data_IF_566535474296
#
_entry.id   IF_566535474296
#
_cell.length_a   1.000
_cell.length_b   1.000
_cell.length_c   1.000
_cell.angle_alpha   90.00
_cell.angle_beta   90.00
_cell.angle_gamma   90.00
#
_symmetry.space_group_name_H-M   'P 1'
#
loop_
_entity.id
_entity.type
_entity.pdbx_description
1 polymer ?
#
# COMPACT_ATOMS: atom_id res chain seq x y z
N UNK A 1 -12.29 -14.51 -63.41
CA UNK A 1 -12.52 -14.54 -62.23
C UNK A 1 -11.11 -14.91 -61.75
N UNK A 2 -10.83 -15.10 -60.28
CA UNK A 2 -10.00 -15.44 -59.32
C UNK A 2 -9.07 -13.94 -58.91
N UNK A 3 -8.89 -13.24 -58.32
CA UNK A 3 -8.56 -12.64 -56.84
C UNK A 3 -7.27 -12.64 -56.81
N UNK A 4 -6.89 -11.06 -57.09
CA UNK A 4 -5.04 -10.59 -56.20
C UNK A 4 -5.21 -10.38 -54.89
N UNK A 5 -4.63 -11.41 -54.32
CA UNK A 5 -4.40 -11.18 -52.84
C UNK A 5 -3.49 -9.23 -52.63
N UNK A 6 -3.92 -8.68 -52.22
CA UNK A 6 -3.66 -7.36 -52.12
C UNK A 6 -2.74 -7.28 -50.52
N UNK A 7 -1.68 -7.69 -50.40
CA UNK A 7 -0.78 -7.89 -49.26
C UNK A 7 -1.10 -6.70 -47.81
N UNK A 8 -1.86 -6.73 -47.00
CA UNK A 8 -1.76 -5.76 -45.71
C UNK A 8 -0.45 -5.24 -45.45
N UNK A 9 -0.22 -4.10 -45.48
CA UNK A 9 1.14 -3.69 -45.08
C UNK A 9 0.71 -3.15 -43.48
N UNK A 10 1.05 -3.80 -42.68
CA UNK A 10 1.09 -3.57 -41.62
C UNK A 10 1.94 -2.26 -41.12
N UNK A 11 1.59 -0.93 -41.02
CA UNK A 11 2.04 0.14 -40.66
C UNK A 11 2.67 0.00 -39.03
N UNK A 12 3.39 -0.57 -38.97
CA UNK A 12 4.51 -0.05 -37.23
C UNK A 12 4.81 0.88 -37.20
N UNK A 13 3.96 1.44 -36.37
CA UNK A 13 4.73 3.20 -35.83
C UNK A 13 4.70 2.89 -34.47
N UNK A 14 6.10 2.53 -33.62
CA UNK A 14 5.98 2.59 -32.10
C UNK A 14 5.49 3.67 -31.63
N UNK A 15 4.67 3.91 -30.57
CA UNK A 15 4.51 4.60 -29.97
C UNK A 15 5.05 5.68 -29.21
N UNK A 16 6.05 6.62 -29.97
CA UNK A 16 7.44 7.46 -29.08
C UNK A 16 6.28 7.93 -27.99
N UNK A 17 6.39 7.44 -27.28
CA UNK A 17 5.84 8.51 -25.78
C UNK A 17 6.60 9.63 -25.96
N UNK A 18 5.51 11.00 -26.19
CA UNK A 18 5.96 12.70 -26.18
C UNK A 18 7.38 13.07 -25.10
N UNK A 19 8.39 13.59 -25.39
CA UNK A 19 9.57 14.25 -24.48
C UNK A 19 8.37 14.29 -22.62
N UNK A 20 8.95 14.58 -22.06
CA UNK A 20 8.42 15.01 -20.78
C UNK A 20 8.23 16.06 -20.84
N UNK A 21 8.80 17.16 -21.54
CA UNK A 21 8.20 18.50 -21.07
C UNK A 21 7.24 18.74 -22.12
N UNK A 22 6.78 18.19 -23.39
CA UNK A 22 5.86 18.54 -24.04
C UNK A 22 4.22 17.34 -23.22
N UNK A 23 4.31 16.38 -22.79
CA UNK A 23 3.76 16.07 -21.78
C UNK A 23 3.12 17.20 -20.76
N UNK A 24 4.54 17.53 -20.33
CA UNK A 24 3.74 18.30 -18.97
C UNK A 24 3.03 19.74 -19.42
N UNK A 25 3.16 20.28 -20.95
CA UNK A 25 2.78 21.51 -21.23
C UNK A 25 1.21 20.68 -21.79
N UNK A 26 0.72 19.75 -21.73
CA UNK A 26 -0.16 19.17 -21.91
C UNK A 26 -1.06 18.72 -20.87
N UNK A 27 -0.60 18.29 -19.81
CA UNK A 27 -0.82 17.78 -18.41
C UNK A 27 -0.39 18.05 -17.05
N UNK A 28 -0.92 18.50 -15.82
CA UNK A 28 -0.07 17.59 -14.79
C UNK A 28 -0.16 16.40 -14.13
N UNK A 29 0.54 15.66 -14.04
CA UNK A 29 0.57 14.45 -12.70
C UNK A 29 1.23 15.16 -12.01
N UNK A 30 -0.19 14.66 -10.48
CA UNK A 30 0.10 15.21 -9.05
C UNK A 30 -0.45 13.97 -7.98
N UNK A 31 0.03 13.65 -7.21
CA UNK A 31 -0.14 13.26 -6.21
C UNK A 31 -0.40 13.51 -5.16
N UNK A 32 -1.19 12.76 -4.09
CA UNK A 32 -1.69 13.32 -2.58
C UNK A 32 -1.00 12.43 -1.50
N UNK A 33 -0.22 12.91 -0.84
CA UNK A 33 0.30 11.99 0.34
C UNK A 33 -0.01 12.20 1.29
N UNK A 34 0.04 11.21 2.60
CA UNK A 34 0.56 11.25 4.01
C UNK A 34 1.58 10.82 4.52
N UNK A 35 2.59 11.43 4.77
CA UNK A 35 4.00 11.15 5.00
C UNK A 35 4.67 11.77 6.46
N UNK A 36 5.62 11.18 7.11
CA UNK A 36 6.46 11.53 8.12
C UNK A 36 6.77 13.18 7.99
N UNK A 37 6.84 14.06 8.81
CA UNK A 37 7.52 15.50 8.46
C UNK A 37 9.37 15.16 8.13
N UNK A 38 9.09 15.95 7.70
CA UNK A 38 11.18 16.01 7.44
C UNK A 38 12.29 16.91 8.94
N UNK A 39 12.75 15.89 9.04
CA UNK A 39 13.59 15.83 9.90
C UNK A 39 13.17 15.21 11.28
N UNK A 40 11.97 14.60 11.22
CA UNK A 40 11.60 13.81 12.42
C UNK A 40 12.12 12.32 12.91
N UNK A 41 12.35 11.85 13.86
CA UNK A 41 12.72 10.52 14.23
C UNK A 41 11.92 9.25 13.35
N UNK A 42 10.83 9.39 13.31
CA UNK A 42 10.28 8.54 12.59
C UNK A 42 10.96 8.88 10.89
N UNK A 43 10.78 9.89 10.26
CA UNK A 43 10.93 10.07 9.34
C UNK A 43 12.89 9.51 8.40
N UNK A 44 13.50 9.67 9.55
CA UNK A 44 15.05 9.47 9.31
C UNK A 44 14.97 8.14 9.94
N UNK A 45 14.21 7.43 10.34
CA UNK A 45 14.42 5.85 10.92
C UNK A 45 13.87 5.26 9.76
N UNK A 46 13.12 5.57 8.85
CA UNK A 46 12.45 5.40 7.77
C UNK A 46 13.50 5.39 6.35
N UNK A 47 14.24 6.31 6.32
CA UNK A 47 15.17 6.61 5.45
C UNK A 47 16.03 5.60 5.57
N UNK A 48 16.69 5.71 7.42
CA UNK A 48 17.65 4.84 7.03
C UNK A 48 17.29 3.21 7.13
N UNK A 49 15.89 2.33 7.35
CA UNK A 49 15.39 1.45 6.27
C UNK A 49 15.91 1.18 5.10
N UNK A 50 15.31 2.42 4.35
CA UNK A 50 15.45 2.32 2.70
C UNK A 50 16.65 2.24 2.20
N UNK A 51 17.86 2.80 2.94
CA UNK A 51 19.48 3.06 2.85
C UNK A 51 19.95 1.36 3.07
N UNK A 52 19.18 0.57 4.68
CA UNK A 52 20.07 -0.52 4.37
C UNK A 52 19.86 -1.50 3.66
N UNK A 53 18.51 -1.47 3.46
CA UNK A 53 17.45 -2.57 2.36
C UNK A 53 18.19 -2.26 1.40
N UNK A 54 18.56 -1.31 0.68
CA UNK A 54 19.07 -1.31 -0.53
C UNK A 54 20.15 -2.05 -0.49
N UNK A 55 21.31 -1.30 0.07
CA UNK A 55 22.59 -2.26 0.14
C UNK A 55 22.56 -3.22 0.66
N UNK A 56 21.90 -3.69 2.01
CA UNK A 56 21.97 -5.15 2.13
C UNK A 56 21.27 -6.33 1.16
N UNK A 57 20.36 -6.08 0.43
CA UNK A 57 19.11 -6.55 -0.36
C UNK A 57 18.96 -6.46 -2.22
N UNK A 58 19.79 -4.82 -2.64
CA UNK A 58 19.51 -4.71 -3.87
C UNK A 58 18.55 -3.69 -3.98
N UNK A 59 18.32 -3.11 -4.61
CA UNK A 59 17.12 -1.99 -5.00
C UNK A 59 15.60 -2.52 -5.42
N UNK A 60 14.83 -2.19 -4.37
CA UNK A 60 13.30 -2.57 -4.98
C UNK A 60 12.71 -1.40 -5.82
N UNK A 61 11.61 -1.07 -5.83
CA UNK A 61 10.24 -0.64 -6.37
C UNK A 61 9.91 0.55 -4.98
N UNK A 62 9.84 0.35 -3.83
CA UNK A 62 9.59 0.89 -2.38
C UNK A 62 10.53 1.95 -2.12
N UNK A 63 12.08 1.71 -2.92
CA UNK A 63 12.88 2.97 -2.70
C UNK A 63 12.78 4.18 -3.81
N UNK A 64 11.77 3.76 -4.79
CA UNK A 64 11.57 4.92 -5.67
C UNK A 64 11.25 5.93 -5.59
N UNK A 65 10.34 6.12 -3.86
CA UNK A 65 9.73 7.00 -3.00
C UNK A 65 9.90 7.34 -1.97
N UNK A 66 9.84 8.23 -1.05
CA UNK A 66 10.01 8.10 0.51
C UNK A 66 8.87 7.42 0.84
N UNK A 67 8.94 6.56 2.00
CA UNK A 67 8.08 5.98 2.81
C UNK A 67 6.50 7.11 2.67
N UNK A 68 5.48 6.24 2.37
CA UNK A 68 4.15 7.18 2.18
C UNK A 68 3.14 6.41 2.60
N UNK A 69 1.65 7.44 2.84
CA UNK A 69 0.51 6.19 2.79
C UNK A 69 -0.14 7.57 1.57
N UNK A 70 -0.60 6.62 0.54
CA UNK A 70 -1.40 7.73 -0.64
C UNK A 70 -2.68 7.53 -0.49
N UNK A 71 -3.47 9.23 -0.15
CA UNK A 71 -4.47 9.23 0.22
C UNK A 71 -5.27 9.66 -1.39
N UNK A 72 -4.46 9.62 -2.38
CA UNK A 72 -4.85 10.12 -4.36
C UNK A 72 -3.60 9.55 -4.56
N UNK A 73 -3.32 8.46 -5.14
CA UNK A 73 -2.48 7.71 -5.91
C UNK A 73 -1.92 8.92 -7.59
N UNK A 74 -3.07 9.21 -7.93
CA UNK A 74 -2.69 9.58 -9.25
C UNK A 74 -4.25 10.92 -9.87
N UNK A 75 -3.35 12.23 -10.25
CA UNK A 75 -4.48 12.95 -10.06
C UNK A 75 -3.94 13.25 -11.67
N UNK A 76 -4.72 13.56 -13.02
CA UNK A 76 -4.35 14.46 -14.16
C UNK A 76 -5.16 14.94 -14.50
N UNK A 77 -4.36 16.47 -14.83
CA UNK A 77 -5.49 17.69 -14.79
C UNK A 77 -4.70 17.74 -16.12
N UNK A 78 -5.61 18.18 -17.09
CA UNK A 78 -5.07 18.68 -18.58
C UNK A 78 -5.29 19.98 -18.50
N UNK A 79 -4.13 20.45 -19.84
CA UNK A 79 -4.16 22.05 -19.58
C UNK A 79 -5.51 23.22 -20.29
N UNK A 80 -5.89 23.87 -19.17
CA UNK A 80 -7.31 24.29 -20.28
C UNK A 80 -6.65 25.42 -21.42
N UNK A 81 -7.61 26.02 -21.82
CA UNK A 81 -7.62 26.26 -23.30
C UNK A 81 -6.82 27.63 -23.33
N UNK A 82 -7.06 28.63 -22.89
CA UNK A 82 -6.61 30.22 -22.53
C UNK A 82 -4.94 29.84 -21.69
N UNK A 83 -4.12 30.47 -22.64
CA UNK A 83 -2.74 30.82 -21.38
C UNK A 83 -3.06 31.30 -20.11
N UNK A 84 -3.48 31.63 -19.83
CA UNK A 84 -3.13 33.10 -18.92
C UNK A 84 -4.32 31.89 -17.39
N UNK A 85 -5.07 31.01 -17.76
CA UNK A 85 -5.81 30.44 -16.51
C UNK A 85 -5.74 29.13 -17.10
N UNK A 86 -4.54 28.20 -17.74
CA UNK A 86 -4.03 27.00 -18.32
C UNK A 86 -3.85 26.07 -16.91
N UNK A 87 -3.65 26.50 -15.74
CA UNK A 87 -3.16 25.97 -14.27
C UNK A 87 -4.71 25.79 -13.15
N UNK A 88 -5.62 26.43 -14.08
CA UNK A 88 -6.20 27.57 -12.87
C UNK A 88 -7.04 25.94 -11.80
N UNK A 89 -7.60 24.95 -13.07
CA UNK A 89 -7.83 23.41 -12.53
C UNK A 89 -6.81 22.78 -11.04
N UNK A 90 -5.37 23.17 -11.71
CA UNK A 90 -4.71 22.75 -10.04
C UNK A 90 -4.84 23.61 -9.19
N UNK A 91 -4.84 24.92 -9.61
CA UNK A 91 -5.63 25.87 -7.91
C UNK A 91 -6.36 25.83 -7.39
N UNK A 92 -7.60 25.16 -8.08
CA UNK A 92 -8.65 24.95 -7.41
C UNK A 92 -8.73 23.28 -7.00
N UNK A 93 -7.59 22.34 -7.56
CA UNK A 93 -7.43 21.30 -6.75
C UNK A 93 -6.78 21.20 -5.13
N UNK A 94 -6.09 22.26 -5.06
CA UNK A 94 -5.25 22.86 -3.82
C UNK A 94 -6.51 23.25 -3.00
N UNK A 95 -7.09 24.44 -3.71
CA UNK A 95 -7.94 25.24 -2.74
C UNK A 95 -8.77 24.57 -2.39
N UNK A 96 -9.35 23.64 -2.98
CA UNK A 96 -10.49 22.20 -3.03
C UNK A 96 -9.39 21.50 -1.39
N UNK A 97 -8.87 20.61 -1.56
CA UNK A 97 -7.92 20.08 -0.71
C UNK A 97 -7.82 20.91 1.01
N UNK A 98 -7.51 22.60 0.45
CA UNK A 98 -7.40 23.25 1.66
C UNK A 98 -8.71 23.52 2.88
N UNK A 99 -9.74 23.39 2.32
CA UNK A 99 -10.70 23.98 2.27
C UNK A 99 -11.44 22.45 3.03
N UNK A 100 -11.66 21.23 2.41
CA UNK A 100 -11.85 19.94 3.17
C UNK A 100 -11.06 19.53 4.17
N UNK A 101 -9.52 19.86 4.53
CA UNK A 101 -8.73 19.64 5.27
C UNK A 101 -8.75 20.45 6.74
N UNK A 102 -9.76 21.44 6.67
CA UNK A 102 -10.23 22.16 7.46
C UNK A 102 -11.47 21.87 8.54
N UNK A 103 -12.26 21.35 7.34
CA UNK A 103 -13.42 20.48 7.91
C UNK A 103 -13.11 19.28 9.17
N UNK A 104 -12.36 18.40 8.55
CA UNK A 104 -11.85 17.41 9.03
C UNK A 104 -10.78 17.01 10.22
N UNK A 105 -10.95 16.44 10.97
CA UNK A 105 -10.60 15.91 12.28
C UNK A 105 -9.26 15.08 11.65
N UNK A 106 -8.35 15.41 11.36
CA UNK A 106 -7.53 14.35 10.87
C UNK A 106 -6.64 14.14 12.02
N UNK A 107 -5.76 12.90 11.98
CA UNK A 107 -5.27 12.16 13.28
C UNK A 107 -3.74 11.66 12.75
N UNK A 108 -2.73 11.56 13.41
CA UNK A 108 -1.59 10.88 13.44
C UNK A 108 -1.88 9.12 12.66
N UNK A 109 -1.18 8.85 11.45
CA UNK A 109 -1.98 6.99 11.71
C UNK A 109 -1.42 6.08 12.47
N UNK A 110 -2.29 5.02 13.11
CA UNK A 110 -1.75 4.13 14.15
C UNK A 110 -0.91 3.25 13.41
N UNK A 111 0.20 2.63 13.89
CA UNK A 111 1.02 1.66 13.49
C UNK A 111 0.38 0.11 13.92
N UNK A 112 -0.14 -0.77 13.30
CA UNK A 112 -0.63 -2.36 13.45
C UNK A 112 -0.31 -3.14 13.27
N UNK A 113 1.17 -3.56 12.65
CA UNK A 113 1.95 -4.58 12.62
C UNK A 113 2.50 -4.32 11.21
N UNK A 114 3.52 -5.32 10.69
CA UNK A 114 3.94 -5.80 9.50
C UNK A 114 3.31 -6.68 8.81
N UNK A 115 3.66 -6.95 7.58
CA UNK A 115 2.64 -8.10 7.04
C UNK A 115 3.72 -8.32 5.68
N UNK A 116 3.21 -9.58 5.45
CA UNK A 116 4.00 -10.33 4.03
C UNK A 116 2.91 -10.43 3.25
N UNK A 117 2.80 -9.85 2.34
CA UNK A 117 1.32 -10.31 1.14
C UNK A 117 2.18 -11.41 0.28
N UNK A 118 1.70 -12.08 0.07
CA UNK A 118 1.90 -13.57 -1.19
C UNK A 118 1.21 -12.98 -2.20
N UNK A 119 0.66 -12.01 -2.87
CA UNK A 119 -0.54 -11.39 -4.03
C UNK A 119 -0.42 -10.09 -4.17
N UNK A 120 -0.56 -9.10 -5.31
CA UNK A 120 -0.59 -9.66 -6.59
C UNK A 120 0.83 -10.23 -6.85
N UNK A 121 1.84 -9.60 -6.23
CA UNK A 121 3.26 -9.72 -6.18
C UNK A 121 3.97 -9.51 -4.57
N UNK A 122 4.94 -10.38 -4.26
CA UNK A 122 5.02 -10.46 -3.02
C UNK A 122 5.96 -9.23 -2.33
N UNK A 123 5.33 -8.87 -1.34
CA UNK A 123 5.89 -7.55 -0.80
C UNK A 123 5.46 -7.40 0.66
N UNK A 124 6.65 -6.65 1.26
CA UNK A 124 6.98 -6.09 2.95
C UNK A 124 5.83 -5.32 2.68
N UNK A 125 4.61 -5.25 3.59
CA UNK A 125 4.15 -3.54 4.13
C UNK A 125 4.01 -3.35 5.36
N UNK A 126 4.01 -2.29 5.73
CA UNK A 126 3.85 -2.08 7.15
C UNK A 126 2.33 -1.31 7.28
N UNK A 127 1.37 -1.81 8.06
CA UNK A 127 0.10 -2.07 8.19
C UNK A 127 -0.25 -0.36 9.03
N UNK A 128 -0.97 0.07 8.47
CA UNK A 128 -1.29 1.34 9.42
C UNK A 128 -3.25 1.42 9.31
N UNK A 129 -3.57 2.48 10.36
CA UNK A 129 -5.06 2.64 10.77
C UNK A 129 -5.04 3.91 10.32
N UNK A 130 -5.80 4.20 9.37
CA UNK A 130 -6.31 6.09 9.24
C UNK A 130 -7.91 6.00 9.97
N UNK A 131 -7.89 7.15 10.47
CA UNK A 131 -9.29 8.01 11.18
C UNK A 131 -10.12 7.90 10.06
N UNK A 132 -11.44 7.92 9.94
CA UNK A 132 -12.47 7.94 8.91
C UNK A 132 -12.20 9.66 7.93
N UNK A 133 -11.88 10.38 8.61
CA UNK A 133 -11.45 11.73 8.10
C UNK A 133 -10.76 11.59 6.89
N UNK A 134 -9.86 10.97 6.67
CA UNK A 134 -8.83 10.38 5.55
C UNK A 134 -9.79 10.02 4.51
N UNK A 135 -10.59 8.90 4.85
CA UNK A 135 -11.66 8.36 3.79
C UNK A 135 -12.64 9.49 3.00
N UNK A 136 -13.24 9.94 3.87
CA UNK A 136 -14.38 11.22 4.09
C UNK A 136 -13.68 12.41 2.89
N UNK A 137 -12.04 12.94 3.25
CA UNK A 137 -11.36 13.83 2.64
C UNK A 137 -10.92 12.79 1.25
N UNK A 138 -10.68 12.22 0.79
CA UNK A 138 -10.69 11.68 -0.21
C UNK A 138 -12.05 11.73 -1.00
N UNK A 139 -13.30 11.09 -0.79
CA UNK A 139 -14.39 11.01 -1.17
C UNK A 139 -15.14 12.58 -1.54
N UNK A 140 -14.76 13.54 -0.66
CA UNK A 140 -15.34 15.13 -1.05
C UNK A 140 -14.75 15.50 -2.23
N UNK A 141 -13.02 15.40 -2.04
CA UNK A 141 -11.91 15.66 -3.56
C UNK A 141 -12.36 14.87 -4.69
N UNK A 142 -12.88 13.68 -4.85
CA UNK A 142 -13.50 13.49 -5.75
C UNK A 142 -14.80 13.75 -6.14
N UNK A 143 -15.13 13.81 -5.51
CA UNK A 143 -17.17 14.28 -5.39
C UNK A 143 -16.98 15.93 -6.43
N UNK A 144 -15.72 17.24 -6.05
CA UNK A 144 -15.50 18.07 -6.16
C UNK A 144 -15.36 18.52 -7.59
N UNK A 145 -13.53 17.17 -7.48
CA UNK A 145 -12.74 17.78 -8.60
C UNK A 145 -12.93 16.69 -9.79
N UNK A 146 -13.60 15.62 -9.35
CA UNK A 146 -13.47 14.21 -10.48
C UNK A 146 -14.21 14.64 -11.88
N UNK A 147 -15.24 15.42 -11.91
CA UNK A 147 -15.68 16.04 -13.10
C UNK A 147 -14.45 16.76 -14.15
N UNK A 148 -13.23 17.34 -13.18
CA UNK A 148 -12.50 18.28 -13.62
C UNK A 148 -11.29 17.85 -14.16
N UNK A 149 -10.92 16.49 -13.84
CA UNK A 149 -9.47 16.17 -13.80
C UNK A 149 -9.62 14.90 -14.93
N UNK A 150 -8.85 14.76 -15.62
CA UNK A 150 -8.55 13.07 -16.81
C UNK A 150 -8.94 12.34 -16.16
N UNK A 151 -7.91 12.31 -14.72
CA UNK A 151 -8.00 10.99 -14.16
C UNK A 151 -7.88 11.46 -12.56
N UNK A 152 -8.57 10.85 -11.69
CA UNK A 152 -8.71 11.49 -10.29
C UNK A 152 -8.81 9.40 -9.51
N UNK A 153 -8.25 9.02 -8.97
CA UNK A 153 -8.11 7.56 -8.32
C UNK A 153 -7.85 7.86 -6.77
N UNK A 154 -8.79 8.35 -6.08
CA UNK A 154 -8.55 8.06 -4.96
C UNK A 154 -8.88 6.45 -4.07
N UNK A 155 -7.64 6.19 -3.44
CA UNK A 155 -7.07 5.48 -3.10
C UNK A 155 -6.32 5.52 -1.40
N UNK A 156 -7.00 5.71 -0.22
CA UNK A 156 -6.69 6.21 0.80
C UNK A 156 -6.14 4.74 1.20
N UNK A 157 -4.71 4.75 1.45
CA UNK A 157 -4.14 3.25 1.84
C UNK A 157 -4.22 3.21 2.78
N UNK A 158 -4.45 2.00 3.61
CA UNK A 158 -3.84 1.54 5.36
C UNK A 158 -2.79 0.63 5.15
N UNK A 159 -2.33 1.04 4.47
CA UNK A 159 -0.39 0.57 4.43
C UNK A 159 0.38 1.63 3.61
N UNK A 160 1.82 1.16 4.31
CA UNK A 160 3.01 1.99 3.77
C UNK A 160 3.80 0.24 3.28
N UNK A 161 4.17 0.37 1.82
CA UNK A 161 4.80 -0.09 1.02
C UNK A 161 6.28 -0.16 1.16
N UNK A 162 6.66 -1.04 2.26
CA UNK A 162 8.23 -0.95 2.33
C UNK A 162 9.20 -1.81 1.44
N UNK A 163 8.84 -2.66 0.76
CA UNK A 163 9.62 -3.68 -0.14
C UNK A 163 8.94 -4.26 -1.22
N UNK A 164 8.68 -3.96 -2.47
CA UNK A 164 8.10 -4.66 -3.52
C UNK A 164 8.88 -4.73 -5.03
N UNK A 165 8.38 -5.73 -5.50
CA UNK A 165 9.23 -5.57 -7.40
C UNK A 165 8.68 -6.10 -8.07
N UNK A 166 7.40 -5.27 -8.77
CA UNK A 166 6.72 -6.16 -9.62
C UNK A 166 6.97 -6.47 -11.07
N UNK A 167 8.67 -5.98 -11.15
CA UNK A 167 9.73 -6.53 -12.35
C UNK A 167 10.06 -8.13 -11.95
N UNK A 168 10.48 -8.17 -10.99
CA UNK A 168 11.04 -9.40 -10.10
C UNK A 168 10.64 -9.50 -8.87
N UNK A 169 9.82 -10.73 -8.32
CA UNK A 169 9.34 -10.53 -7.12
C UNK A 169 10.31 -11.22 -6.41
N UNK A 170 10.79 -10.62 -5.14
CA UNK A 170 10.86 -10.56 -3.81
C UNK A 170 10.97 -11.58 -3.36
N UNK A 171 12.04 -12.47 -3.00
CA UNK A 171 11.93 -13.72 -2.44
C UNK A 171 11.10 -13.88 -0.81
N UNK A 172 10.47 -14.74 -0.53
CA UNK A 172 9.66 -15.10 1.03
C UNK A 172 10.88 -14.37 2.18
N UNK A 173 12.12 -15.22 1.73
CA UNK A 173 13.02 -15.21 3.15
C UNK A 173 13.74 -13.74 2.98
N UNK A 174 14.07 -13.58 2.04
CA UNK A 174 14.39 -12.16 1.59
C UNK A 174 13.45 -11.06 2.29
N UNK A 175 11.93 -11.18 2.20
CA UNK A 175 11.07 -10.46 3.16
C UNK A 175 11.14 -10.51 4.32
N UNK A 176 11.00 -11.68 5.24
CA UNK A 176 11.65 -11.95 6.29
C UNK A 176 12.84 -11.56 6.95
N UNK A 177 13.74 -11.05 6.48
CA UNK A 177 14.47 -10.46 6.79
C UNK A 177 15.09 -8.83 6.23
N UNK A 178 14.20 -8.58 5.65
CA UNK A 178 13.55 -7.21 5.52
C UNK A 178 12.85 -6.84 6.90
N UNK A 179 12.01 -7.78 7.00
CA UNK A 179 10.70 -7.60 8.13
C UNK A 179 11.42 -6.86 9.27
N UNK A 180 12.38 -8.35 9.79
CA UNK A 180 13.29 -8.04 10.67
C UNK A 180 14.38 -6.93 10.89
N UNK A 181 15.20 -6.31 10.00
CA UNK A 181 15.47 -4.86 9.41
C UNK A 181 14.27 -3.93 9.92
N UNK A 182 13.62 -3.99 9.71
CA UNK A 182 12.21 -2.99 9.74
C UNK A 182 12.11 -2.70 11.46
N UNK A 183 11.48 -3.97 11.57
CA UNK A 183 11.50 -4.00 13.67
C UNK A 183 12.25 -3.17 14.29
N UNK A 184 14.01 -3.63 13.96
CA UNK A 184 15.13 -3.38 14.03
C UNK A 184 15.45 -1.56 14.05
N UNK A 185 14.74 -1.03 12.99
CA UNK A 185 15.30 0.49 12.55
C UNK A 185 14.31 1.50 12.06
N UNK A 186 12.77 1.13 12.44
CA UNK A 186 12.25 2.54 12.07
C UNK A 186 11.75 2.38 13.40
N UNK A 187 11.52 3.90 14.25
CA UNK A 187 11.11 4.29 15.26
C UNK A 187 9.68 3.93 15.86
N UNK A 188 8.95 2.31 15.92
CA UNK A 188 7.72 2.33 15.80
C UNK A 188 7.53 2.65 17.74
N UNK A 189 7.97 2.74 18.47
CA UNK A 189 8.22 2.94 19.85
C UNK A 189 7.85 4.43 20.12
N UNK A 190 8.62 5.27 19.79
CA UNK A 190 8.10 6.65 19.40
C UNK A 190 6.91 6.89 18.78
N UNK A 191 6.98 6.77 17.78
CA UNK A 191 5.53 6.41 16.74
C UNK A 191 4.54 6.12 17.72
N UNK A 192 4.30 4.86 18.26
CA UNK A 192 3.32 4.62 19.19
C UNK A 192 3.06 5.68 20.31
N UNK A 193 3.95 5.65 21.06
CA UNK A 193 4.41 6.85 22.57
C UNK A 193 3.96 7.92 21.87
N UNK A 194 4.22 8.82 20.71
CA UNK A 194 3.92 10.30 20.57
C UNK A 194 2.92 10.48 19.48
N UNK A 195 2.03 9.24 18.53
CA UNK A 195 1.64 9.69 17.47
C UNK A 195 2.07 9.70 16.05
N UNK A 196 3.83 10.53 16.41
CA UNK A 196 4.18 10.71 15.29
C UNK A 196 4.40 11.99 14.81
N UNK A 197 5.27 12.71 14.05
CA UNK A 197 4.75 14.17 13.21
C UNK A 197 4.55 14.07 12.02
N UNK A 198 2.87 13.92 11.16
CA UNK A 198 2.97 13.64 9.44
C UNK A 198 2.05 15.03 9.49
N UNK A 199 2.56 14.82 7.70
CA UNK A 199 2.07 15.88 6.51
C UNK A 199 0.91 15.45 5.67
N UNK A 200 0.28 16.34 5.40
CA UNK A 200 -0.39 15.91 4.03
C UNK A 200 0.16 16.46 3.17
N UNK A 201 0.44 16.09 1.68
CA UNK A 201 1.19 17.03 0.87
C UNK A 201 1.29 16.70 -0.46
N UNK A 202 0.89 17.42 -1.19
CA UNK A 202 0.74 17.51 -2.68
C UNK A 202 1.76 17.74 -3.23
N UNK A 203 1.95 16.71 -4.72
CA UNK A 203 2.87 16.66 -5.10
C UNK A 203 2.87 16.95 -6.50
N UNK A 204 3.52 17.66 -7.59
CA UNK A 204 3.54 17.76 -9.06
C UNK A 204 4.76 16.36 -9.05
N UNK A 205 4.51 15.55 -9.84
CA UNK A 205 5.13 14.30 -10.50
C UNK A 205 6.00 14.50 -11.71
N UNK A 206 7.31 15.02 -11.77
CA UNK A 206 7.98 15.61 -12.53
C UNK A 206 8.54 14.59 -14.00
N UNK A 207 8.90 13.38 -12.46
CA UNK A 207 9.06 12.03 -13.86
C UNK A 207 9.39 11.50 -12.58
N UNK A 208 8.39 10.17 -13.31
CA UNK A 208 8.37 8.68 -12.62
C UNK A 208 8.96 7.78 -13.24
N UNK A 209 10.03 7.29 -12.37
CA UNK A 209 11.00 6.86 -12.98
C UNK A 209 10.96 5.01 -12.78
N UNK A 210 11.30 4.52 -14.15
CA UNK A 210 11.14 3.28 -14.15
C UNK A 210 11.90 2.27 -13.57
N UNK A 211 13.12 2.90 -13.37
CA UNK A 211 14.05 1.77 -12.99
C UNK A 211 14.17 2.06 -11.48
N UNK A 212 14.17 0.66 -11.29
CA UNK A 212 13.92 0.35 -9.68
C UNK A 212 15.19 1.06 -8.47
N UNK A 213 14.89 1.39 -7.81
CA UNK A 213 16.08 2.39 -7.05
C UNK A 213 16.52 3.62 -7.29
N UNK A 214 15.97 4.03 -8.50
CA UNK A 214 16.02 5.84 -8.81
C UNK A 214 14.97 6.45 -8.50
N UNK A 215 15.19 7.11 -7.56
CA UNK A 215 14.05 8.45 -6.95
C UNK A 215 13.16 8.98 -8.16
N UNK A 216 11.85 9.13 -7.85
CA UNK A 216 10.79 9.67 -8.32
C UNK A 216 11.49 11.70 -8.03
N UNK A 217 11.34 12.17 -9.06
CA UNK A 217 11.44 13.28 -8.77
C UNK A 217 10.01 14.02 -8.77
N UNK A 218 9.50 14.64 -7.54
CA UNK A 218 8.52 15.38 -7.01
C UNK A 218 9.03 16.62 -6.88
N UNK A 219 7.79 17.81 -6.92
CA UNK A 219 7.63 18.43 -6.56
C UNK A 219 6.67 19.12 -5.99
N UNK A 220 7.15 19.65 -4.36
CA UNK A 220 6.27 19.60 -3.08
C UNK A 220 5.49 21.03 -3.61
N UNK A 221 3.95 21.18 -3.73
CA UNK A 221 3.36 22.43 -4.42
C UNK A 221 2.66 22.42 -2.83
N UNK A 222 2.12 22.33 -1.72
CA UNK A 222 2.00 22.44 -0.94
C UNK A 222 1.72 21.22 0.25
N UNK A 223 1.86 21.81 1.76
CA UNK A 223 2.31 20.83 2.47
C UNK A 223 0.96 21.24 3.79
N UNK A 224 0.49 20.08 4.56
CA UNK A 224 -0.36 20.56 5.72
C UNK A 224 -0.20 19.22 6.85
N UNK A 225 0.25 20.26 8.01
CA UNK A 225 0.90 19.49 9.00
C UNK A 225 -0.36 18.53 9.61
N UNK A 226 -0.26 17.67 9.87
CA UNK A 226 -1.52 16.63 10.62
C UNK A 226 -1.47 17.27 12.27
N UNK A 227 -1.86 18.43 12.85
CA UNK A 227 -1.72 18.01 14.34
C UNK A 227 -1.92 17.24 15.31
N UNK A 228 -1.06 16.72 15.98
CA UNK A 228 -1.63 15.87 16.99
C UNK A 228 -2.56 16.34 18.14
N UNK A 229 -3.59 15.59 18.58
CA UNK A 229 -4.41 16.35 19.84
C UNK A 229 -3.48 16.62 20.59
N UNK A 230 -3.88 17.94 21.07
CA UNK A 230 -2.96 18.20 22.29
C UNK A 230 -3.81 17.54 23.80
N UNK A 231 -3.76 16.49 23.61
CA UNK A 231 -4.01 16.09 24.66
C UNK A 231 -2.90 15.48 25.90
N UNK A 232 -3.30 16.52 26.85
CA UNK A 232 -1.73 16.06 27.88
C UNK A 232 -1.86 14.95 28.23
N UNK A 233 -1.00 13.71 27.97
CA UNK A 233 -0.42 12.20 28.63
C UNK A 233 -0.69 12.49 29.64
N UNK A 234 -1.84 12.34 30.16
CA UNK A 234 -1.95 11.93 31.76
C UNK A 234 -1.11 10.50 31.53
N UNK A 235 -0.11 10.38 31.96
CA UNK A 235 0.68 9.39 32.26
C UNK A 235 -0.25 8.57 33.24
N UNK A 236 -1.20 7.75 33.02
CA UNK A 236 -1.97 6.63 34.05
C UNK A 236 -1.47 5.38 33.23
N UNK A 237 -0.11 4.96 34.38
CA UNK A 237 0.48 4.10 34.18
C UNK A 237 0.10 2.11 33.99
N UNK A 238 -0.91 2.28 32.90
CA UNK A 238 -1.25 1.17 32.29
C UNK A 238 -1.59 1.19 30.91
N UNK A 239 0.02 0.66 30.55
CA UNK A 239 -0.23 0.13 28.83
C UNK A 239 -1.20 -0.72 29.17
N UNK A 240 -2.23 -1.26 27.97
CA UNK A 240 -3.46 -1.92 27.97
C UNK A 240 -2.65 -3.86 27.69
N UNK A 241 -2.61 -4.61 28.62
CA UNK A 241 -2.40 -5.32 28.67
C UNK A 241 -2.09 -6.78 27.46
N UNK A 242 -2.82 -6.06 26.60
CA UNK A 242 -2.62 -6.62 25.37
C UNK A 242 -1.34 -6.59 24.37
N UNK A 243 -0.89 -5.16 24.53
CA UNK A 243 0.44 -4.71 24.01
C UNK A 243 1.97 -5.10 25.28
N UNK A 244 1.33 -5.70 26.33
CA UNK A 244 2.51 -5.68 27.14
C UNK A 244 3.38 -7.23 26.62
N UNK A 245 1.81 -8.26 26.58
CA UNK A 245 1.88 -9.91 26.10
C UNK A 245 2.72 -9.78 24.66
N UNK A 246 1.61 -8.98 23.75
CA UNK A 246 2.54 -9.41 22.55
C UNK A 246 4.20 -8.98 21.68
N UNK A 247 4.99 -8.18 22.62
CA UNK A 247 6.16 -7.73 22.96
C UNK A 247 7.04 -8.70 23.86
N UNK A 248 6.34 -9.73 24.31
CA UNK A 248 7.48 -10.22 25.36
C UNK A 248 6.93 -11.67 24.56
N UNK A 249 6.50 -12.04 23.80
CA UNK A 249 6.29 -13.42 22.83
C UNK A 249 7.36 -13.66 21.46
N UNK A 250 7.87 -12.71 21.51
CA UNK A 250 8.41 -12.48 19.94
C UNK A 250 10.07 -13.22 20.67
N UNK A 251 10.39 -13.84 21.60
CA UNK A 251 11.99 -13.69 21.52
C UNK A 251 11.75 -15.81 22.06
N UNK A 252 10.57 -16.72 22.09
CA UNK A 252 10.85 -17.65 22.98
C UNK A 252 10.29 -19.22 21.90
N UNK A 253 9.54 -18.40 21.02
CA UNK A 253 8.54 -20.01 20.21
C UNK A 253 9.17 -20.03 18.86
N UNK A 254 10.30 -20.07 18.19
CA UNK A 254 10.52 -21.34 17.32
C UNK A 254 11.23 -22.79 17.61
N UNK A 255 10.85 -23.47 18.11
CA UNK A 255 11.36 -24.95 18.83
C UNK A 255 10.33 -25.86 19.03
N UNK A 256 9.87 -26.54 17.87
CA UNK A 256 9.64 -27.78 18.13
C UNK A 256 8.13 -27.81 18.12
N UNK A 257 7.31 -27.93 16.84
CA UNK A 257 6.58 -29.37 16.92
C UNK A 257 5.80 -29.65 15.53
N UNK A 258 6.42 -31.03 14.78
CA UNK A 258 5.62 -31.48 14.14
C UNK A 258 4.07 -32.23 14.29
N UNK A 259 3.35 -32.34 12.98
CA UNK A 259 2.49 -33.19 13.02
C UNK A 259 0.94 -32.27 13.47
N UNK A 260 -0.08 -32.39 12.45
CA UNK A 260 -0.94 -33.71 12.27
C UNK A 260 -2.26 -33.26 11.61
N UNK A 261 -2.32 -33.65 10.35
CA UNK A 261 -3.63 -33.52 9.80
C UNK A 261 -5.30 -34.04 10.50
N UNK A 262 -6.08 -32.90 10.36
CA UNK A 262 -7.29 -33.81 11.25
C UNK A 262 -8.59 -33.46 9.94
N UNK A 263 -9.33 -34.28 8.94
CA UNK A 263 -10.65 -33.94 8.53
C UNK A 263 -11.68 -33.68 9.26
N UNK A 264 -11.98 -32.51 8.54
CA UNK A 264 -13.57 -32.14 9.41
C UNK A 264 -14.87 -32.77 8.53
N UNK A 265 -14.99 -33.78 9.36
CA UNK A 265 -16.46 -34.68 9.00
C UNK A 265 -18.13 -33.41 9.50
N UNK A 266 -18.48 -33.50 8.56
CA UNK A 266 -20.15 -33.10 8.72
C UNK A 266 -21.16 -33.84 9.04
N UNK A 267 -21.47 -33.46 10.35
CA UNK A 267 -22.45 -34.49 10.36
C UNK A 267 -24.11 -33.50 10.88
N UNK A 268 -24.76 -34.16 9.56
CA UNK A 268 -26.54 -33.69 9.74
C UNK A 268 -27.19 -34.72 10.40
N UNK A 269 -28.46 -33.71 11.49
CA UNK A 269 -28.94 -34.32 12.11
C UNK A 269 -30.51 -35.23 11.43
N UNK A 270 -30.57 -36.01 12.06
CA UNK A 270 -31.64 -36.85 11.47
C UNK A 270 -32.12 -37.90 12.62
N UNK A 271 -33.39 -38.17 13.24
CA UNK A 271 -33.54 -38.65 14.08
C UNK A 271 -34.20 -40.29 14.02
N UNK A 272 -34.31 -41.25 14.74
CA UNK A 272 -35.44 -42.74 15.15
C UNK A 272 -35.88 -43.08 13.90
N UNK A 273 -35.83 -43.64 13.28
CA UNK A 273 -36.14 -45.87 13.46
C UNK A 273 -35.44 -46.74 13.10
N UNK A 274 -35.32 -47.74 14.21
CA UNK A 274 -34.41 -49.02 13.97
C UNK A 274 -35.32 -49.95 13.09
N UNK A 275 -34.85 -50.06 12.02
CA UNK A 275 -35.34 -51.62 11.74
C UNK A 275 -33.92 -52.05 10.88
N UNK A 276 -33.65 -53.44 12.10
CA UNK A 276 -32.50 -54.58 11.16
C UNK A 276 -32.75 -55.34 10.77
N UNK A 277 -32.32 -55.36 9.21
CA UNK A 277 -32.31 -56.66 8.23
C UNK A 277 -31.08 -57.20 7.97
N UNK A 278 -30.76 -57.87 8.36
CA UNK A 278 -29.35 -59.09 8.04
C UNK A 278 -29.78 -59.73 6.80
N UNK A 279 -28.76 -59.81 5.59
CA UNK A 279 -28.80 -60.49 4.68
C UNK A 279 -27.26 -60.96 4.09
N UNK A 280 -26.63 -61.81 4.64
CA UNK A 280 -26.03 -63.08 3.96
C UNK A 280 -25.14 -62.88 2.38
N UNK A 281 -23.99 -63.10 2.55
CA UNK A 281 -23.18 -63.94 0.99
C UNK A 281 -22.43 -62.58 0.84
N UNK A 282 -21.56 -63.03 -0.11
CA UNK A 282 -20.52 -63.89 -0.18
C UNK A 282 -18.81 -63.16 -1.10
N UNK A 283 -18.09 -63.90 -0.35
CA UNK A 283 -16.99 -63.90 -0.97
C UNK A 283 -16.40 -63.48 -2.16
N UNK A 284 -15.54 -63.23 -2.57
CA UNK A 284 -14.20 -64.08 -3.47
C UNK A 284 -12.74 -63.03 -3.60
N UNK A 285 -11.91 -63.63 -2.66
CA UNK A 285 -10.50 -63.17 -3.11
C UNK A 285 -10.07 -62.81 -4.55
N UNK A 286 -9.01 -61.48 -4.65
CA UNK A 286 -8.34 -61.54 -5.95
C UNK A 286 -7.35 -60.97 -5.75
N UNK A 287 -6.04 -61.64 -5.58
CA UNK A 287 -4.80 -61.13 -5.49
C UNK A 287 -4.08 -61.14 -6.36
N UNK A 288 -2.84 -59.82 -6.57
CA UNK A 288 -2.18 -59.11 -7.27
C UNK A 288 -0.74 -60.22 -7.63
N UNK A 289 -0.34 -60.71 -8.42
CA UNK A 289 1.06 -61.25 -8.92
C UNK A 289 1.36 -61.52 -10.56
N UNK A 290 2.34 -60.88 -11.50
CA UNK A 290 3.34 -60.16 -11.48
C UNK A 290 3.36 -59.20 -12.10
#
# INVERSE_FOLDING_TARGET
MCLAFKRFKMNSSPEITPAPHKLREARRSLAFYLEPNPGTPIQASFQQFQEKTFVQFGPNQAHNTQPHLSIIGRVLIERGAEFSTKWDTVDEFIKVIDAEIKKQHLKPPEFTGFEILDKPTRSLVMNVRLNAGYEQLAKEIERQMGPKCSVLEPSPMNRIHLAYNVLKTISKQALKRMKEKAEETIDIYDWVKTGGSWRLTVYEVMVESQVVGVQHQLVELKSWPIQPNSTEFKLSSTLPVSLRIKLSFLSSWFKNSTFSSAKKVIIANQPKNAVVLRNNRSTTTGRQTL
#
